data_IF_990908233178
#
_entry.id   IF_990908233178
#
_cell.length_a   1.000
_cell.length_b   1.000
_cell.length_c   1.000
_cell.angle_alpha   90.00
_cell.angle_beta   90.00
_cell.angle_gamma   90.00
#
_symmetry.space_group_name_H-M   'P 1'
#
loop_
_entity.id
_entity.type
_entity.pdbx_description
1 polymer ?
#
# COMPACT_ATOMS: atom_id res chain seq x y z
N UNK A 1 50.02 9.91 -19.54
CA UNK A 1 48.58 11.13 -19.88
C UNK A 1 47.41 10.58 -18.88
N UNK A 2 46.75 11.19 -18.34
CA UNK A 2 45.68 11.15 -17.48
C UNK A 2 44.61 11.41 -18.47
N UNK A 3 43.23 10.88 -17.43
CA UNK A 3 42.31 11.34 -17.70
C UNK A 3 41.36 9.83 -16.79
N UNK A 4 40.89 9.86 -15.75
CA UNK A 4 40.07 10.84 -15.15
C UNK A 4 38.90 10.40 -14.58
N UNK A 5 38.92 9.43 -13.61
CA UNK A 5 37.78 8.54 -13.26
C UNK A 5 36.72 9.51 -12.31
N UNK A 6 35.92 9.99 -12.45
CA UNK A 6 34.15 10.75 -11.98
C UNK A 6 34.18 10.40 -11.34
N UNK A 7 34.26 9.71 -9.98
CA UNK A 7 33.63 9.30 -9.20
C UNK A 7 32.62 10.01 -8.74
N UNK A 8 31.08 10.09 -9.22
CA UNK A 8 30.22 11.83 -9.17
C UNK A 8 28.68 10.70 -8.83
N UNK A 9 28.61 10.40 -7.74
CA UNK A 9 28.28 10.99 -6.49
C UNK A 9 26.96 10.31 -5.86
N UNK A 10 26.81 8.90 -4.73
CA UNK A 10 26.25 9.02 -4.45
C UNK A 10 26.00 9.10 -2.74
N UNK A 11 27.79 9.84 -2.29
CA UNK A 11 27.52 10.00 -0.92
C UNK A 11 27.06 11.18 -0.52
N UNK A 12 26.40 11.99 -1.44
CA UNK A 12 25.51 13.26 -1.19
C UNK A 12 23.90 12.99 -0.85
N UNK A 13 23.29 11.95 -0.92
CA UNK A 13 22.25 11.47 -0.29
C UNK A 13 22.34 10.03 0.76
N UNK A 14 23.37 10.27 1.83
CA UNK A 14 23.15 9.64 2.97
C UNK A 14 23.43 9.85 4.36
N UNK A 15 23.89 11.77 3.90
CA UNK A 15 24.11 12.45 4.80
C UNK A 15 22.86 12.84 5.59
N UNK A 16 22.29 12.00 7.13
CA UNK A 16 21.78 12.05 7.77
C UNK A 16 22.11 13.39 8.77
N UNK A 17 21.41 14.53 8.79
CA UNK A 17 21.92 14.87 9.76
C UNK A 17 21.50 15.13 11.14
N UNK A 18 22.15 14.26 12.11
CA UNK A 18 22.18 14.19 13.11
C UNK A 18 22.39 15.23 13.90
N UNK A 19 21.81 16.64 13.74
CA UNK A 19 21.55 17.38 14.96
C UNK A 19 19.96 17.65 15.76
N UNK A 20 20.54 16.97 16.56
CA UNK A 20 19.66 16.51 17.43
C UNK A 20 19.03 18.10 18.27
N UNK A 21 18.42 18.84 18.19
CA UNK A 21 17.99 20.26 18.20
C UNK A 21 17.90 20.50 20.11
N UNK A 22 18.58 20.36 20.98
CA UNK A 22 18.42 20.41 22.23
C UNK A 22 17.73 21.18 22.94
N UNK A 23 16.55 22.42 21.90
CA UNK A 23 15.93 22.88 22.40
C UNK A 23 14.47 22.93 21.96
N UNK A 24 13.69 21.50 21.79
CA UNK A 24 12.64 21.32 21.47
C UNK A 24 11.72 21.04 23.33
N UNK A 25 11.85 22.18 23.92
CA UNK A 25 10.71 21.78 24.81
C UNK A 25 9.49 21.30 24.92
N UNK A 26 9.09 20.01 25.31
CA UNK A 26 7.99 19.79 24.74
C UNK A 26 6.86 20.13 25.99
N UNK A 27 5.95 20.77 25.60
CA UNK A 27 4.55 21.73 25.55
C UNK A 27 3.96 20.65 26.38
N UNK A 28 3.83 20.71 27.54
CA UNK A 28 2.53 19.92 28.05
C UNK A 28 0.99 19.64 26.99
N UNK A 29 0.65 18.69 26.88
CA UNK A 29 -0.86 18.42 26.06
C UNK A 29 -2.14 18.75 26.91
N UNK A 30 -2.58 20.03 26.51
CA UNK A 30 -3.93 20.05 26.67
C UNK A 30 -5.14 19.16 26.70
N UNK A 31 -5.65 18.56 27.70
CA UNK A 31 -6.70 17.74 27.71
C UNK A 31 -8.05 17.88 28.26
N UNK A 32 -8.29 18.81 26.68
CA UNK A 32 -9.73 19.31 26.40
C UNK A 32 -10.73 18.07 26.21
N UNK A 33 -11.08 17.79 27.23
CA UNK A 33 -12.66 16.41 26.90
C UNK A 33 -13.66 16.81 26.37
N UNK A 34 -13.23 16.54 24.86
CA UNK A 34 -14.86 16.41 23.90
C UNK A 34 -15.15 14.86 23.60
N UNK A 35 -15.60 14.32 24.55
CA UNK A 35 -16.85 13.37 24.77
C UNK A 35 -17.95 13.78 23.98
N UNK A 36 -17.90 13.47 22.78
CA UNK A 36 -18.49 13.66 21.78
C UNK A 36 -18.63 12.59 20.83
N UNK A 37 -19.94 11.51 21.96
CA UNK A 37 -19.80 10.70 21.11
C UNK A 37 -20.66 9.77 20.30
N UNK A 38 -21.07 10.98 19.04
CA UNK A 38 -22.10 10.58 18.37
C UNK A 38 -21.49 10.39 17.12
N UNK A 39 -21.10 8.96 17.00
CA UNK A 39 -20.66 8.12 16.16
C UNK A 39 -21.24 6.68 15.93
N UNK A 40 -22.36 7.10 16.09
CA UNK A 40 -23.36 5.28 15.72
C UNK A 40 -23.85 5.12 14.06
N UNK A 41 -22.72 5.45 13.44
CA UNK A 41 -22.45 4.97 12.10
C UNK A 41 -22.06 3.95 11.76
N UNK A 42 -22.94 2.55 11.46
CA UNK A 42 -22.78 1.40 11.07
C UNK A 42 -22.16 0.69 9.80
N UNK A 43 -20.88 0.88 9.98
CA UNK A 43 -19.85 0.51 8.52
C UNK A 43 -20.45 -0.90 7.94
N UNK A 44 -21.92 -1.27 7.63
CA UNK A 44 -21.81 -2.28 7.32
C UNK A 44 -21.49 -2.77 5.58
N UNK A 45 -20.14 -3.61 6.03
CA UNK A 45 -19.43 -3.84 4.96
C UNK A 45 -20.35 -5.12 4.48
N UNK A 46 -21.25 -4.98 3.28
CA UNK A 46 -22.55 -5.71 3.40
C UNK A 46 -21.67 -7.10 2.52
N UNK A 47 -22.88 -8.14 2.37
CA UNK A 47 -22.19 -9.48 2.26
C UNK A 47 -21.22 -9.84 0.93
N UNK A 48 -20.04 -10.23 1.21
CA UNK A 48 -19.13 -10.86 0.68
C UNK A 48 -19.66 -11.70 -0.23
N UNK A 49 -20.70 -11.79 -0.78
CA UNK A 49 -20.80 -12.90 -2.25
C UNK A 49 -19.44 -13.54 -2.78
N UNK A 50 -19.27 -14.79 -2.04
CA UNK A 50 -18.09 -15.71 -2.17
C UNK A 50 -18.31 -16.02 -3.80
N UNK A 51 -17.92 -14.89 -4.83
CA UNK A 51 -17.59 -15.48 -6.23
C UNK A 51 -16.85 -16.75 -6.19
N UNK A 52 -17.92 -17.87 -6.66
CA UNK A 52 -17.83 -19.29 -6.35
C UNK A 52 -15.88 -19.72 -7.23
N UNK A 53 -15.11 -20.50 -6.24
CA UNK A 53 -14.32 -20.52 -6.37
C UNK A 53 -13.83 -21.28 -7.38
N UNK A 54 -13.94 -21.32 -9.01
CA UNK A 54 -13.94 -21.69 -9.93
C UNK A 54 -12.26 -22.38 -9.87
N UNK A 55 -12.60 -23.65 -10.15
CA UNK A 55 -11.36 -24.43 -9.69
C UNK A 55 -10.47 -24.34 -11.17
N UNK A 56 -9.17 -23.24 -10.59
CA UNK A 56 -8.33 -23.18 -12.10
C UNK A 56 -7.30 -24.04 -12.06
N UNK A 57 -7.38 -24.56 -13.25
CA UNK A 57 -6.57 -25.67 -13.78
C UNK A 57 -5.05 -24.65 -13.70
N UNK A 58 -4.32 -25.17 -11.97
CA UNK A 58 -2.97 -24.80 -12.01
C UNK A 58 -1.92 -25.21 -12.82
N UNK A 59 -1.14 -24.58 -13.33
CA UNK A 59 -0.23 -24.76 -14.30
C UNK A 59 1.00 -25.78 -13.51
N UNK A 60 1.58 -26.89 -13.60
CA UNK A 60 2.80 -27.55 -13.07
C UNK A 60 3.58 -26.61 -12.92
N UNK A 61 4.41 -26.63 -11.79
CA UNK A 61 5.87 -26.05 -11.29
C UNK A 61 6.75 -26.15 -12.16
N UNK A 62 6.78 -27.25 -12.73
CA UNK A 62 8.16 -27.39 -13.56
C UNK A 62 8.23 -26.68 -15.19
N UNK A 63 6.55 -26.20 -15.28
CA UNK A 63 6.53 -25.35 -16.61
C UNK A 63 6.78 -23.88 -16.14
N UNK A 64 6.13 -23.55 -15.34
CA UNK A 64 6.82 -21.77 -14.71
C UNK A 64 8.08 -22.26 -14.09
N UNK A 65 8.31 -22.57 -13.69
CA UNK A 65 10.36 -22.79 -13.53
C UNK A 65 11.16 -22.85 -14.50
N UNK A 66 10.80 -23.54 -15.65
CA UNK A 66 11.25 -23.41 -17.08
C UNK A 66 11.10 -22.30 -17.37
N UNK A 67 9.89 -21.99 -17.66
CA UNK A 67 9.60 -20.72 -18.22
C UNK A 67 10.18 -19.11 -17.94
N UNK A 68 10.30 -19.48 -16.07
CA UNK A 68 10.84 -18.19 -15.76
C UNK A 68 12.68 -18.09 -15.75
N UNK A 69 13.38 -19.22 -16.24
CA UNK A 69 14.79 -19.74 -16.33
C UNK A 69 14.76 -19.59 -17.79
N UNK A 70 13.94 -19.55 -18.91
CA UNK A 70 14.34 -18.97 -20.17
C UNK A 70 14.21 -17.57 -20.28
N UNK A 71 15.31 -17.05 -20.14
CA UNK A 71 15.54 -15.65 -20.65
C UNK A 71 15.27 -15.19 -21.89
N UNK A 72 14.99 -15.78 -23.23
CA UNK A 72 14.55 -15.72 -24.37
C UNK A 72 12.87 -15.85 -24.58
N UNK A 73 12.54 -16.82 -23.62
CA UNK A 73 10.81 -16.62 -23.76
C UNK A 73 10.67 -15.13 -22.59
N UNK A 74 11.59 -15.08 -21.28
CA UNK A 74 11.13 -13.47 -20.65
C UNK A 74 10.94 -12.38 -21.77
N UNK A 75 12.31 -12.73 -22.47
CA UNK A 75 12.79 -11.72 -23.23
C UNK A 75 11.55 -11.25 -24.32
N UNK A 76 11.05 -11.91 -24.96
CA UNK A 76 10.15 -12.37 -26.10
C UNK A 76 8.55 -11.49 -25.26
N UNK A 77 8.24 -12.23 -24.31
CA UNK A 77 6.97 -11.74 -23.65
C UNK A 77 7.13 -10.18 -23.21
N UNK A 78 8.16 -9.19 -23.10
CA UNK A 78 7.97 -8.11 -22.78
C UNK A 78 7.68 -7.14 -23.97
N UNK A 79 7.97 -7.86 -25.28
CA UNK A 79 7.82 -7.10 -26.66
C UNK A 79 6.57 -7.66 -26.90
N UNK A 80 5.91 -8.86 -27.11
CA UNK A 80 4.82 -9.75 -27.68
C UNK A 80 3.91 -9.02 -26.14
N UNK A 81 4.40 -8.70 -25.39
CA UNK A 81 2.94 -9.07 -24.36
C UNK A 81 2.34 -10.13 -24.05
N UNK A 82 1.11 -9.70 -23.25
CA UNK A 82 0.32 -10.83 -23.17
C UNK A 82 -0.87 -10.74 -23.61
N UNK A 83 -1.05 -12.38 -24.69
CA UNK A 83 -1.80 -12.68 -25.90
C UNK A 83 -2.94 -12.59 -25.15
N UNK A 84 -3.91 -11.69 -24.78
CA UNK A 84 -5.71 -12.49 -24.93
C UNK A 84 -6.27 -12.87 -25.99
N UNK A 85 -6.08 -14.43 -25.71
CA UNK A 85 -7.01 -15.20 -26.20
C UNK A 85 -8.60 -15.53 -26.22
N UNK A 86 -9.67 -14.33 -26.30
CA UNK A 86 -10.95 -14.01 -26.21
C UNK A 86 -11.66 -15.40 -26.05
N UNK A 87 -11.20 -16.59 -27.32
CA UNK A 87 -11.69 -17.68 -27.63
C UNK A 87 -11.34 -18.49 -25.82
N UNK A 88 -10.58 -18.52 -25.25
CA UNK A 88 -10.11 -19.15 -24.21
C UNK A 88 -10.64 -18.35 -22.69
N UNK A 89 -10.50 -17.57 -22.99
CA UNK A 89 -10.32 -16.03 -21.94
C UNK A 89 -11.92 -15.74 -21.49
N UNK A 90 -13.08 -16.08 -20.63
CA UNK A 90 -14.42 -15.17 -20.60
C UNK A 90 -15.02 -15.22 -21.45
N UNK A 91 -16.29 -15.36 -21.65
CA UNK A 91 -17.53 -14.19 -22.04
C UNK A 91 -16.94 -12.83 -22.84
N UNK A 92 -17.37 -12.40 -23.86
CA UNK A 92 -17.60 -11.08 -24.02
C UNK A 92 -18.66 -10.50 -23.17
N UNK A 93 -17.85 -9.59 -21.79
CA UNK A 93 -19.17 -9.13 -21.37
C UNK A 93 -20.03 -7.96 -21.65
N UNK A 94 -20.73 -8.24 -22.28
CA UNK A 94 -21.87 -7.60 -22.80
C UNK A 94 -22.14 -6.56 -22.44
N UNK A 95 -21.95 -6.21 -20.84
CA UNK A 95 -23.11 -5.63 -19.90
C UNK A 95 -21.66 -4.86 -19.22
N UNK A 96 -20.25 -4.89 -19.76
CA UNK A 96 -19.28 -4.13 -19.61
C UNK A 96 -19.61 -2.56 -19.35
N UNK A 97 -19.49 -2.10 -18.48
CA UNK A 97 -19.49 -0.13 -18.11
C UNK A 97 -18.47 0.50 -19.06
N UNK A 98 -19.13 1.36 -20.08
CA UNK A 98 -18.66 1.56 -21.13
C UNK A 98 -18.69 3.25 -21.04
N UNK A 99 -19.16 3.28 -19.55
CA UNK A 99 -19.52 5.20 -19.21
C UNK A 99 -17.83 5.81 -19.04
N UNK A 100 -18.43 6.93 -18.69
CA UNK A 100 -17.25 8.25 -18.15
C UNK A 100 -16.09 7.34 -17.14
N UNK A 101 -14.79 6.27 -17.21
CA UNK A 101 -14.13 6.45 -16.04
C UNK A 101 -13.36 7.99 -15.81
N UNK A 102 -13.00 7.88 -14.22
CA UNK A 102 -11.77 8.42 -13.73
C UNK A 102 -12.48 8.83 -12.15
N UNK A 103 -11.01 9.90 -11.66
CA UNK A 103 -11.79 10.41 -10.42
C UNK A 103 -12.62 11.20 -10.70
N UNK A 104 -13.53 11.02 -9.49
CA UNK A 104 -14.74 11.67 -9.44
C UNK A 104 -14.71 13.63 -9.24
N UNK A 105 -15.51 14.55 -9.22
CA UNK A 105 -15.18 15.94 -9.61
C UNK A 105 -14.56 16.35 -8.16
N UNK A 106 -14.91 15.65 -6.99
CA UNK A 106 -14.44 15.58 -5.69
C UNK A 106 -12.83 15.69 -5.36
N UNK A 107 -12.66 14.66 -5.90
CA UNK A 107 -10.94 14.15 -5.77
C UNK A 107 -10.12 14.89 -6.60
N UNK A 108 -10.83 15.26 -8.07
CA UNK A 108 -9.98 16.28 -8.95
C UNK A 108 -9.54 17.59 -8.43
N UNK A 109 -10.86 17.80 -7.52
CA UNK A 109 -11.12 19.53 -6.82
C UNK A 109 -9.66 19.29 -5.55
N UNK A 110 -8.83 17.90 -5.05
CA UNK A 110 -7.76 18.01 -4.73
C UNK A 110 -6.61 17.25 -4.88
N UNK A 111 -6.75 16.90 -6.00
CA UNK A 111 -5.69 16.13 -6.71
C UNK A 111 -4.55 16.57 -6.79
N UNK A 112 -4.77 17.84 -6.92
CA UNK A 112 -2.87 18.72 -7.26
C UNK A 112 -2.12 18.89 -5.75
N UNK A 113 -2.93 18.53 -4.97
CA UNK A 113 -2.41 18.50 -3.28
C UNK A 113 -2.21 17.06 -2.68
N UNK A 114 -1.18 16.66 -3.34
CA UNK A 114 -0.75 15.62 -2.16
C UNK A 114 -1.51 15.20 -1.06
N UNK A 115 -1.04 15.55 -0.19
CA UNK A 115 -1.30 15.42 1.21
C UNK A 115 -3.18 15.54 1.40
N UNK A 116 -3.65 16.94 0.55
CA UNK A 116 -5.11 16.55 0.47
C UNK A 116 -6.03 15.24 -0.21
N UNK A 117 -5.10 14.60 -0.90
CA UNK A 117 -5.71 13.37 -1.49
C UNK A 117 -5.16 12.78 -0.58
N UNK A 118 -4.42 12.07 0.12
CA UNK A 118 -4.20 11.87 1.35
C UNK A 118 -5.42 11.42 1.96
N UNK A 119 -5.35 12.98 2.74
CA UNK A 119 -6.14 12.98 3.67
C UNK A 119 -7.80 12.79 3.63
N UNK A 120 -8.23 12.51 2.26
CA UNK A 120 -9.23 12.42 1.93
C UNK A 120 -9.60 11.01 1.71
N UNK A 121 -8.51 10.26 1.60
CA UNK A 121 -8.79 8.66 1.32
C UNK A 121 -8.61 8.43 3.03
N UNK A 122 -8.00 9.40 3.72
CA UNK A 122 -7.05 8.47 5.12
C UNK A 122 -7.50 9.75 6.31
N UNK A 123 -8.63 9.98 6.14
CA UNK A 123 -9.55 10.78 7.75
C UNK A 123 -8.90 10.84 9.47
N UNK A 124 -8.31 12.03 9.32
CA UNK A 124 -7.32 12.47 10.64
C UNK A 124 -8.01 11.23 11.62
N UNK A 125 -8.98 11.13 11.67
CA UNK A 125 -9.85 10.37 12.59
C UNK A 125 -9.30 8.77 12.54
N UNK A 126 -8.94 8.19 11.42
CA UNK A 126 -8.60 6.88 11.19
C UNK A 126 -7.01 6.68 11.87
N UNK A 127 -6.29 8.21 11.34
CA UNK A 127 -4.67 7.65 11.88
C UNK A 127 -4.79 7.92 13.43
N UNK A 128 -5.69 8.59 14.10
CA UNK A 128 -5.94 8.85 15.33
C UNK A 128 -6.37 7.55 16.35
N UNK A 129 -7.14 6.06 15.51
CA UNK A 129 -7.70 4.69 15.88
C UNK A 129 -6.40 3.99 15.51
N UNK A 130 -5.79 4.54 14.56
CA UNK A 130 -4.52 3.60 14.36
C UNK A 130 -3.42 4.17 15.60
N UNK A 131 -3.41 5.29 15.64
CA UNK A 131 -2.45 5.54 16.79
C UNK A 131 -2.46 4.67 18.24
N UNK A 132 -3.80 4.98 18.47
CA UNK A 132 -4.96 4.35 20.14
C UNK A 132 -4.30 2.71 19.89
N UNK A 133 -5.02 1.94 19.00
CA UNK A 133 -4.78 0.52 19.04
C UNK A 133 -3.43 0.26 18.43
N UNK A 134 -2.35 0.97 18.10
CA UNK A 134 -1.28 0.10 17.88
C UNK A 134 -0.42 0.53 19.05
N UNK A 135 -0.36 1.44 20.13
CA UNK A 135 -0.08 1.79 21.51
C UNK A 135 -0.74 0.69 22.47
N UNK A 136 -1.88 0.33 22.44
CA UNK A 136 -2.86 -0.79 22.88
C UNK A 136 -1.37 -1.83 22.99
N UNK A 137 -1.40 -1.92 21.31
CA UNK A 137 -0.93 -3.36 20.82
C UNK A 137 0.42 -3.72 21.02
N UNK A 138 0.83 -2.17 21.59
CA UNK A 138 2.33 -2.38 21.60
C UNK A 138 2.55 -2.96 23.05
N UNK A 139 1.98 -1.71 24.52
CA UNK A 139 2.05 -2.64 25.36
C UNK A 139 1.72 -3.53 25.85
N UNK A 140 0.49 -4.22 25.18
CA UNK A 140 0.62 -5.86 25.65
C UNK A 140 1.10 -7.21 24.91
N UNK A 141 1.71 -6.61 24.03
CA UNK A 141 2.43 -7.64 22.94
C UNK A 141 3.72 -7.66 23.43
N UNK A 142 4.79 -6.77 23.78
CA UNK A 142 6.25 -6.64 24.19
C UNK A 142 6.73 -7.31 25.34
N UNK A 143 5.68 -7.59 26.23
CA UNK A 143 6.09 -8.44 27.48
C UNK A 143 6.02 -9.87 27.33
N UNK A 144 4.71 -10.18 25.98
CA UNK A 144 4.42 -11.85 25.85
C UNK A 144 5.74 -11.87 25.17
N UNK A 145 5.87 -11.25 23.97
CA UNK A 145 7.37 -11.70 22.87
C UNK A 145 8.60 -11.80 24.21
N UNK A 146 8.69 -10.51 25.34
CA UNK A 146 9.93 -10.57 25.80
C UNK A 146 9.82 -11.79 26.59
N UNK A 147 9.05 -12.62 27.12
CA UNK A 147 9.17 -13.89 27.91
C UNK A 147 9.48 -15.10 26.71
N UNK A 148 8.76 -14.93 25.57
CA UNK A 148 9.20 -15.96 24.40
C UNK A 148 10.83 -16.33 24.07
N UNK A 149 11.21 -14.84 24.16
CA UNK A 149 12.44 -14.78 23.98
C UNK A 149 13.59 -15.76 25.42
N UNK A 150 12.96 -15.30 26.27
CA UNK A 150 13.66 -16.05 27.61
C UNK A 150 13.47 -17.23 27.76
N UNK A 151 12.40 -18.21 26.95
CA UNK A 151 12.29 -19.36 27.12
C UNK A 151 13.29 -20.25 26.11
#
# INVERSE_FOLDING_TARGET
>A
MRHGCEKEGADRYTGLNSDEDPDIQEEPEDEEDANDDGWDEDWDIGELTDESDVEREELPDSVCISAAKDKHLVTSMRDDGWEYDTSKFGPTYADLYDGPYGPSDSVLGVADDPLALLFYFLPPKLWAQIAVESNTYHCQSIPQRAQTLRS
#
